data_IF_471851321689
#
_entry.id   IF_471851321689
#
_cell.length_a   1.000
_cell.length_b   1.000
_cell.length_c   1.000
_cell.angle_alpha   90.00
_cell.angle_beta   90.00
_cell.angle_gamma   90.00
#
_symmetry.space_group_name_H-M   'P 1'
#
loop_
_entity.id
_entity.type
_entity.pdbx_description
1 polymer ?
#
# COMPACT_ATOMS: atom_id res chain seq x y z
N UNK A 1 13.68 -7.44 -41.56
CA UNK A 1 13.15 -8.18 -40.29
C UNK A 1 11.83 -6.85 -39.88
N UNK A 2 10.75 -7.69 -40.39
CA UNK A 2 9.38 -6.96 -39.88
C UNK A 2 9.64 -7.11 -38.14
N UNK A 3 9.75 -6.26 -36.98
CA UNK A 3 9.22 -6.57 -35.59
C UNK A 3 7.79 -6.88 -35.48
N UNK A 4 6.98 -7.43 -35.28
CA UNK A 4 6.10 -7.70 -34.59
C UNK A 4 5.16 -6.98 -33.53
N UNK A 5 5.07 -5.61 -33.14
CA UNK A 5 4.49 -4.78 -32.08
C UNK A 5 2.97 -5.78 -31.98
N UNK A 6 3.16 -6.19 -30.59
CA UNK A 6 2.37 -7.01 -30.15
C UNK A 6 2.12 -6.04 -28.55
N UNK A 7 0.80 -5.06 -29.14
CA UNK A 7 0.07 -4.02 -28.70
C UNK A 7 -0.54 -5.32 -27.49
N UNK A 8 -0.34 -5.14 -26.46
CA UNK A 8 -1.37 -6.09 -25.05
C UNK A 8 -2.55 -5.54 -25.72
N UNK A 9 -3.79 -6.70 -25.64
CA UNK A 9 -4.98 -6.30 -26.21
C UNK A 9 -5.40 -5.55 -25.03
N UNK A 10 -6.49 -4.59 -24.95
CA UNK A 10 -7.04 -3.77 -23.98
C UNK A 10 -8.17 -4.70 -23.14
N UNK A 11 -7.61 -5.29 -21.92
CA UNK A 11 -8.45 -6.52 -21.39
C UNK A 11 -9.53 -5.53 -20.91
N UNK A 12 -10.81 -5.63 -21.31
CA UNK A 12 -12.29 -5.49 -20.94
C UNK A 12 -12.05 -6.56 -19.28
N UNK A 13 -12.10 -6.24 -18.05
CA UNK A 13 -12.68 -6.82 -17.16
C UNK A 13 -13.59 -7.85 -17.61
N UNK A 14 -13.26 -9.22 -17.45
CA UNK A 14 -14.02 -10.58 -18.02
C UNK A 14 -14.75 -10.75 -16.29
N UNK A 15 -16.11 -11.42 -16.19
CA UNK A 15 -16.48 -11.74 -15.30
C UNK A 15 -15.72 -12.91 -14.31
N UNK A 16 -14.19 -13.62 -15.04
CA UNK A 16 -13.94 -14.13 -14.67
C UNK A 16 -13.09 -13.27 -13.59
N UNK A 17 -12.44 -12.46 -14.06
CA UNK A 17 -11.58 -11.28 -12.92
C UNK A 17 -12.39 -11.02 -11.70
N UNK A 18 -13.11 -10.66 -12.02
CA UNK A 18 -14.01 -9.86 -11.02
C UNK A 18 -14.73 -10.97 -9.99
N UNK A 19 -14.36 -12.75 -10.19
CA UNK A 19 -14.91 -13.59 -9.40
C UNK A 19 -14.79 -13.50 -8.24
N UNK A 20 -13.19 -13.50 -8.11
CA UNK A 20 -12.77 -13.30 -6.61
C UNK A 20 -13.36 -12.48 -5.39
N UNK A 21 -14.54 -11.72 -6.05
CA UNK A 21 -15.37 -10.67 -5.13
C UNK A 21 -16.48 -11.11 -4.54
N UNK A 22 -16.61 -12.66 -4.79
CA UNK A 22 -17.39 -13.72 -4.58
C UNK A 22 -16.97 -14.44 -2.91
N UNK A 23 -17.90 -14.09 -2.32
CA UNK A 23 -17.22 -15.32 -0.75
C UNK A 23 -16.33 -14.67 -0.16
N UNK A 24 -15.49 -16.08 -0.28
CA UNK A 24 -14.69 -15.99 0.93
C UNK A 24 -12.98 -16.42 -0.19
N UNK A 25 -13.43 -15.51 -1.34
CA UNK A 25 -12.10 -15.59 -2.07
C UNK A 25 -11.19 -14.47 -1.83
N UNK A 26 -9.88 -14.68 -2.27
CA UNK A 26 -8.58 -13.87 -1.77
C UNK A 26 -8.95 -13.09 -3.46
N UNK A 27 -8.50 -11.44 -3.27
CA UNK A 27 -8.85 -10.16 -4.36
C UNK A 27 -7.05 -10.78 -4.66
N UNK A 28 -7.04 -10.57 -6.38
CA UNK A 28 -6.38 -10.57 -7.17
C UNK A 28 -5.62 -8.80 -7.42
N UNK A 29 -4.62 -9.17 -8.11
CA UNK A 29 -3.81 -8.02 -7.86
C UNK A 29 -4.57 -6.90 -8.91
N UNK A 30 -5.12 -7.64 -10.25
CA UNK A 30 -5.90 -7.24 -10.88
C UNK A 30 -6.96 -6.11 -10.71
N UNK A 31 -7.84 -6.78 -9.54
CA UNK A 31 -8.93 -6.27 -9.28
C UNK A 31 -8.88 -5.02 -8.08
N UNK A 32 -7.50 -5.29 -7.11
CA UNK A 32 -7.19 -4.17 -6.26
C UNK A 32 -6.57 -3.16 -7.48
N UNK A 33 -5.78 -2.98 -7.98
CA UNK A 33 -5.70 -2.22 -8.74
C UNK A 33 -6.66 -1.29 -9.96
N UNK A 34 -7.44 -1.54 -10.27
CA UNK A 34 -8.68 -1.37 -10.73
C UNK A 34 -9.26 -0.26 -10.07
N UNK A 35 -9.63 -1.20 -8.71
CA UNK A 35 -10.38 -0.34 -7.55
C UNK A 35 -9.83 1.25 -6.87
N UNK A 36 -8.53 0.84 -7.08
CA UNK A 36 -7.59 1.79 -6.20
C UNK A 36 -7.39 3.04 -7.43
N UNK A 37 -7.86 2.60 -8.82
CA UNK A 37 -7.72 3.47 -9.77
C UNK A 37 -8.92 4.36 -9.98
N UNK A 38 -10.00 3.30 -9.60
CA UNK A 38 -10.96 4.39 -9.55
C UNK A 38 -11.26 5.17 -8.92
N UNK A 39 -11.26 4.89 -7.49
CA UNK A 39 -11.12 5.54 -6.25
C UNK A 39 -10.00 7.00 -6.47
N UNK A 40 -8.86 6.92 -6.96
CA UNK A 40 -7.82 7.62 -6.64
C UNK A 40 -8.41 8.35 -8.29
N UNK A 41 -8.87 8.57 -8.81
CA UNK A 41 -8.67 9.47 -10.30
C UNK A 41 -9.62 10.94 -9.49
N UNK A 42 -9.30 11.62 -9.98
CA UNK A 42 -9.17 12.89 -9.20
C UNK A 42 -8.82 13.54 -7.98
N UNK A 43 -8.53 12.03 -7.77
CA UNK A 43 -7.47 13.03 -6.24
C UNK A 43 -5.94 13.37 -6.61
N UNK A 44 -5.73 13.67 -4.96
CA UNK A 44 -4.06 13.93 -4.98
C UNK A 44 -2.96 12.65 -5.38
N UNK A 45 -3.71 11.49 -5.48
CA UNK A 45 -2.93 10.24 -5.04
C UNK A 45 -2.85 9.73 -6.85
N UNK A 46 -1.49 8.97 -6.92
CA UNK A 46 -1.60 8.15 -7.80
C UNK A 46 -1.07 6.93 -7.83
N UNK A 47 -2.10 5.77 -7.82
CA UNK A 47 -1.74 4.26 -8.01
C UNK A 47 -0.72 3.91 -8.75
N UNK A 48 -0.10 2.72 -7.68
CA UNK A 48 0.71 1.92 -8.26
C UNK A 48 0.92 1.00 -8.76
N UNK A 49 1.01 0.08 -9.92
CA UNK A 49 0.52 -1.18 -10.41
C UNK A 49 1.56 -2.02 -9.58
N UNK A 50 0.86 -2.99 -8.48
CA UNK A 50 1.45 -4.12 -7.57
C UNK A 50 2.14 -5.12 -8.68
N UNK A 51 2.07 -5.73 -9.98
CA UNK A 51 2.11 -6.91 -11.13
C UNK A 51 3.75 -6.27 -11.24
N UNK A 52 3.58 -4.53 -11.70
CA UNK A 52 4.91 -3.90 -12.61
C UNK A 52 5.74 -3.78 -11.73
N UNK A 53 5.31 -3.19 -10.34
CA UNK A 53 6.83 -3.21 -9.23
C UNK A 53 7.14 -4.24 -8.46
N UNK A 54 6.46 -5.07 -8.56
CA UNK A 54 6.60 -6.48 -7.49
C UNK A 54 7.50 -7.39 -8.40
N UNK A 55 7.21 -7.62 -10.07
CA UNK A 55 7.50 -8.86 -10.81
C UNK A 55 9.01 -8.05 -11.74
N UNK A 56 8.41 -6.68 -12.06
CA UNK A 56 9.63 -6.44 -13.19
C UNK A 56 10.85 -5.77 -12.97
N UNK A 57 11.96 -6.68 -13.26
CA UNK A 57 13.16 -5.63 -12.71
C UNK A 57 13.15 -4.37 -13.51
N UNK A 58 12.90 -4.58 -14.69
CA UNK A 58 12.92 -3.00 -16.12
C UNK A 58 11.62 -2.66 -15.71
N UNK A 59 11.20 -1.39 -15.68
CA UNK A 59 10.31 -0.97 -16.17
C UNK A 59 10.35 0.47 -16.14
N UNK A 60 9.63 1.36 -16.77
CA UNK A 60 10.09 2.68 -16.75
C UNK A 60 8.63 3.00 -16.09
N UNK A 61 8.78 4.45 -14.69
CA UNK A 61 7.53 4.66 -14.48
C UNK A 61 8.30 6.38 -15.31
N UNK A 62 6.29 6.63 -15.82
CA UNK A 62 6.50 7.75 -16.77
C UNK A 62 6.73 9.05 -15.39
N UNK A 63 7.49 10.37 -15.59
CA UNK A 63 7.86 10.80 -14.26
C UNK A 63 8.74 10.60 -13.46
N UNK A 64 9.64 9.83 -13.66
CA UNK A 64 10.58 9.41 -12.70
C UNK A 64 12.08 10.17 -12.85
N UNK A 65 12.26 10.59 -11.37
CA UNK A 65 12.19 9.88 -10.00
C UNK A 65 11.02 10.69 -10.11
N UNK A 66 9.77 10.33 -9.26
CA UNK A 66 8.83 11.18 -8.70
C UNK A 66 9.52 11.87 -7.46
N UNK A 67 9.33 13.23 -7.55
CA UNK A 67 9.84 13.86 -6.12
C UNK A 67 8.66 14.35 -5.57
N UNK A 68 7.47 14.51 -5.34
CA UNK A 68 6.78 15.29 -5.12
C UNK A 68 5.41 13.92 -5.48
N UNK A 69 3.74 14.49 -4.48
CA UNK A 69 2.84 13.97 -4.75
C UNK A 69 2.77 12.73 -3.60
N UNK A 70 1.65 12.31 -3.81
CA UNK A 70 1.09 11.07 -2.70
C UNK A 70 1.29 9.64 -3.51
N UNK A 71 1.78 8.47 -3.02
CA UNK A 71 1.64 7.20 -4.07
C UNK A 71 0.79 6.46 -3.49
N UNK A 72 -0.29 5.66 -3.82
CA UNK A 72 -0.62 4.16 -3.02
C UNK A 72 -0.24 2.88 -3.78
N UNK A 73 0.42 2.62 -3.23
CA UNK A 73 0.68 1.07 -3.76
C UNK A 73 0.40 -0.24 -2.76
N UNK A 74 -0.74 -1.10 -3.31
CA UNK A 74 -0.88 -2.34 -3.08
C UNK A 74 0.81 -3.28 -2.60
N UNK A 75 0.60 -3.54 -2.05
CA UNK A 75 2.16 -4.17 -1.44
C UNK A 75 1.43 -5.55 -1.33
N UNK A 76 1.76 -6.58 -2.29
CA UNK A 76 1.53 -8.07 -1.89
C UNK A 76 2.62 -8.46 -0.93
N UNK A 77 3.14 -9.11 0.36
CA UNK A 77 3.66 -9.83 1.09
C UNK A 77 3.58 -10.96 1.37
N UNK A 78 4.69 -11.61 1.27
CA UNK A 78 4.86 -13.12 1.51
C UNK A 78 3.73 -13.97 0.09
N UNK A 79 3.46 -13.18 -0.82
CA UNK A 79 2.73 -14.02 -1.74
C UNK A 79 1.16 -14.24 -1.39
N UNK A 80 1.06 -13.92 -0.34
CA UNK A 80 -0.13 -14.08 0.20
C UNK A 80 -1.27 -13.03 0.94
N UNK A 81 -0.67 -11.99 1.33
CA UNK A 81 -1.08 -11.04 2.21
C UNK A 81 -1.32 -9.62 1.43
N UNK A 82 -2.18 -9.07 1.19
CA UNK A 82 -2.40 -7.70 0.85
C UNK A 82 -2.14 -6.24 1.77
N UNK A 83 -0.99 -5.34 1.86
CA UNK A 83 -1.06 -4.13 2.73
C UNK A 83 -0.76 -3.54 1.55
N UNK A 84 -1.90 -1.84 2.36
CA UNK A 84 -1.56 -1.08 1.49
C UNK A 84 -0.03 0.42 1.67
N UNK A 85 0.45 0.31 0.71
CA UNK A 85 1.77 1.01 1.36
C UNK A 85 1.30 2.73 0.44
N UNK A 86 1.29 3.28 1.20
CA UNK A 86 1.59 4.81 1.00
C UNK A 86 2.75 5.91 1.26
N UNK A 87 3.45 6.27 -0.19
CA UNK A 87 4.67 6.40 -0.54
C UNK A 87 4.49 7.73 -0.49
N UNK A 88 5.43 8.56 0.20
CA UNK A 88 5.44 10.35 0.38
C UNK A 88 6.72 10.38 0.25
N UNK A 89 7.31 10.22 -1.49
CA UNK A 89 8.38 10.73 -1.68
C UNK A 89 9.01 12.52 -0.77
N UNK A 90 7.84 13.54 -1.17
CA UNK A 90 8.34 15.27 -0.30
C UNK A 90 8.41 14.94 1.23
N UNK A 91 7.89 13.99 2.12
CA UNK A 91 8.24 13.45 3.36
C UNK A 91 9.24 12.20 3.16
N UNK A 92 9.87 11.59 2.49
CA UNK A 92 10.73 11.13 2.91
C UNK A 92 10.50 9.65 3.31
N UNK A 93 8.99 9.25 3.61
CA UNK A 93 8.57 8.36 4.36
C UNK A 93 7.56 7.46 3.32
N UNK A 94 7.20 6.16 3.73
CA UNK A 94 6.31 4.91 3.71
C UNK A 94 5.71 5.00 4.91
N UNK A 95 4.13 5.18 4.52
CA UNK A 95 3.01 4.56 6.02
C UNK A 95 2.47 3.38 5.28
N UNK A 96 2.29 2.40 6.58
CA UNK A 96 2.17 0.63 5.82
C UNK A 96 0.73 0.80 6.66
N UNK A 97 -0.40 0.51 5.86
CA UNK A 97 -1.71 0.14 6.14
C UNK A 97 -2.12 -1.84 6.02
N UNK A 98 -2.35 -2.40 7.43
CA UNK A 98 -1.66 -3.62 6.90
C UNK A 98 -2.70 -4.32 8.43
N UNK A 99 -4.25 -5.03 7.39
CA UNK A 99 -5.04 -5.23 8.46
C UNK A 99 -4.37 -6.74 9.69
N UNK A 100 -3.89 -7.21 9.24
CA UNK A 100 -2.93 -8.31 9.48
C UNK A 100 -1.22 -7.41 10.83
N UNK A 101 -1.37 -6.37 10.57
CA UNK A 101 -0.10 -5.67 11.34
C UNK A 101 -0.09 -5.91 13.09
N UNK A 102 -0.98 -6.18 14.10
CA UNK A 102 -0.77 -6.64 14.67
C UNK A 102 -0.42 -7.99 15.24
N UNK A 103 -0.17 -9.01 14.32
CA UNK A 103 1.03 -10.01 14.39
C UNK A 103 2.28 -9.89 14.40
N UNK A 104 2.61 -8.55 14.53
CA UNK A 104 3.63 -7.86 15.16
C UNK A 104 3.68 -6.72 15.33
N UNK A 105 2.60 -6.25 16.36
CA UNK A 105 2.74 -5.06 17.05
C UNK A 105 2.60 -4.02 16.39
N UNK A 106 2.01 -4.15 14.79
CA UNK A 106 2.76 -2.67 14.31
C UNK A 106 4.32 -2.41 14.42
N UNK A 107 4.71 -2.87 14.80
CA UNK A 107 6.49 -2.39 14.93
C UNK A 107 7.71 -2.27 13.62
N UNK A 108 7.52 -1.39 13.20
CA UNK A 108 8.08 -1.64 12.01
C UNK A 108 9.70 -2.01 12.40
N UNK A 109 10.28 -2.59 13.19
CA UNK A 109 11.09 -3.18 14.05
C UNK A 109 10.96 -4.88 13.95
N UNK A 110 9.69 -4.88 13.99
CA UNK A 110 9.31 -6.42 14.29
C UNK A 110 8.88 -6.86 12.76
N UNK A 111 8.80 -6.16 11.73
CA UNK A 111 8.33 -6.43 10.31
C UNK A 111 9.79 -6.82 9.52
N UNK A 112 9.19 -8.30 8.92
CA UNK A 112 10.33 -9.30 8.52
C UNK A 112 11.05 -8.71 7.71
N UNK A 113 12.60 -9.09 7.79
CA UNK A 113 13.74 -8.22 6.91
C UNK A 113 13.11 -8.01 5.30
N UNK A 114 12.98 -9.15 4.85
CA UNK A 114 12.49 -9.42 3.57
C UNK A 114 11.57 -8.33 2.51
N UNK A 115 10.21 -8.18 3.77
CA UNK A 115 9.42 -7.29 3.41
C UNK A 115 9.69 -5.62 3.50
N UNK A 116 10.61 -5.67 4.25
CA UNK A 116 11.73 -3.99 4.81
C UNK A 116 11.96 -4.37 3.39
N UNK A 117 13.09 -5.23 2.99
CA UNK A 117 13.64 -4.89 2.00
C UNK A 117 13.30 -4.76 0.47
N UNK A 118 11.95 -5.15 0.63
CA UNK A 118 10.84 -5.20 -0.79
C UNK A 118 10.37 -3.91 -0.69
N UNK A 119 9.84 -3.27 0.58
CA UNK A 119 9.47 -2.06 0.31
C UNK A 119 10.50 -0.79 0.09
N UNK A 120 11.87 -0.98 0.60
CA UNK A 120 13.07 -0.40 0.26
C UNK A 120 13.73 0.09 -1.08
N UNK A 121 13.62 -1.54 -1.57
CA UNK A 121 13.31 -1.76 -2.94
C UNK A 121 12.58 -0.73 -4.01
N UNK A 122 11.36 -1.08 -4.07
CA UNK A 122 10.23 -0.66 -4.24
C UNK A 122 10.56 0.90 -4.30
N UNK A 123 10.57 1.85 -2.94
CA UNK A 123 11.03 2.83 -3.13
C UNK A 123 12.15 3.64 -4.14
N UNK A 124 13.29 2.40 -4.23
CA UNK A 124 14.10 3.22 -5.24
C UNK A 124 13.89 3.03 -6.20
N UNK A 125 12.85 2.38 -6.77
CA UNK A 125 12.42 2.30 -7.85
C UNK A 125 11.39 3.66 -9.00
N UNK A 126 11.16 4.20 -7.70
CA UNK A 126 9.96 5.43 -7.57
C UNK A 126 10.92 6.38 -7.58
N UNK A 127 11.69 6.74 -6.74
CA UNK A 127 12.24 8.12 -6.29
C UNK A 127 13.81 7.93 -6.26
N UNK A 128 14.26 8.74 -6.53
CA UNK A 128 16.25 9.19 -6.03
C UNK A 128 16.07 9.48 -4.84
N UNK A 129 15.10 9.79 -3.78
CA UNK A 129 15.38 10.65 -2.50
C UNK A 129 15.65 9.68 -1.60
N UNK A 130 15.93 9.70 -0.94
CA UNK A 130 16.56 8.84 0.34
C UNK A 130 15.72 8.51 1.53
N UNK A 131 15.06 7.04 1.74
CA UNK A 131 14.01 7.06 2.80
C UNK A 131 14.59 7.05 3.88
N UNK A 132 13.74 7.73 4.79
CA UNK A 132 14.30 8.29 6.00
C UNK A 132 13.31 7.27 7.21
N UNK A 133 12.04 6.98 7.33
CA UNK A 133 11.27 5.98 7.39
C UNK A 133 9.96 5.02 7.18
N UNK A 134 9.86 4.41 7.76
CA UNK A 134 9.08 3.23 7.55
C UNK A 134 8.20 3.18 8.71
N UNK A 135 7.21 3.77 8.25
CA UNK A 135 6.04 4.02 9.39
C UNK A 135 4.80 2.71 9.16
N UNK A 136 4.19 2.14 10.44
CA UNK A 136 3.22 1.50 10.54
C UNK A 136 2.24 1.76 11.51
N UNK A 137 0.99 1.93 10.55
CA UNK A 137 -0.31 2.52 11.01
C UNK A 137 -0.72 1.55 11.85
N UNK A 138 -1.10 1.97 13.27
CA UNK A 138 -1.93 1.15 14.35
C UNK A 138 -2.99 1.52 14.70
N UNK A 139 -3.04 2.70 14.70
CA UNK A 139 -4.64 3.19 14.76
C UNK A 139 -5.85 3.61 13.86
N UNK A 140 -5.19 3.82 12.70
CA UNK A 140 -6.01 3.83 11.41
C UNK A 140 -5.89 2.78 10.78
N UNK A 141 -6.29 1.07 11.55
CA UNK A 141 -6.50 -0.27 10.53
C UNK A 141 -7.07 -0.58 11.59
N UNK A 142 -8.32 -1.52 10.03
CA UNK A 142 -8.85 -3.02 10.94
C UNK A 142 -7.74 -3.74 11.57
N UNK A 143 -8.36 -4.63 12.34
CA UNK A 143 -7.76 -5.97 12.50
C UNK A 143 -8.79 -7.20 11.87
N UNK A 144 -7.53 -7.52 10.85
CA UNK A 144 -8.35 -8.41 9.95
C UNK A 144 -8.17 -10.02 11.40
N UNK A 145 -9.80 -11.04 11.18
CA UNK A 145 -9.42 -12.20 11.94
C UNK A 145 -9.92 -13.38 10.62
N UNK A 146 -9.95 -13.04 9.35
CA UNK A 146 -9.70 -14.10 8.55
C UNK A 146 -8.92 -14.50 7.91
N UNK A 147 -9.03 -15.45 6.64
CA UNK A 147 -7.99 -15.14 5.88
C UNK A 147 -7.70 -14.40 4.47
N UNK A 148 -9.17 -14.23 4.34
CA UNK A 148 -9.14 -13.69 2.51
C UNK A 148 -9.38 -12.35 2.16
N UNK A 149 -9.54 -11.47 3.74
CA UNK A 149 -10.42 -9.91 3.23
C UNK A 149 -8.91 -8.86 3.15
N UNK A 150 -8.04 -9.21 3.08
CA UNK A 150 -6.81 -8.20 2.81
C UNK A 150 -6.09 -7.46 1.93
N UNK A 151 -7.51 -7.86 0.86
CA UNK A 151 -7.31 -7.34 -0.61
C UNK A 151 -8.42 -6.67 -0.74
N UNK A 152 -9.57 -6.98 0.53
CA UNK A 152 -10.81 -5.68 0.63
C UNK A 152 -10.33 -4.39 1.87
N UNK A 153 -9.57 -4.46 2.62
CA UNK A 153 -9.12 -3.93 3.49
C UNK A 153 -8.04 -2.69 2.57
N UNK A 154 -6.97 -3.47 1.94
CA UNK A 154 -6.61 -2.70 1.23
C UNK A 154 -7.15 -1.70 0.15
N UNK A 155 -8.32 -1.94 -0.61
CA UNK A 155 -8.99 -0.97 -1.15
C UNK A 155 -10.29 -0.31 -0.20
N UNK A 156 -10.26 -0.64 0.86
CA UNK A 156 -11.19 0.10 1.41
C UNK A 156 -10.15 1.45 2.47
N UNK A 157 -8.62 0.88 2.77
CA UNK A 157 -7.80 1.73 3.09
C UNK A 157 -7.64 2.96 1.93
N UNK A 158 -7.82 2.51 0.87
CA UNK A 158 -7.07 3.64 -0.06
C UNK A 158 -8.62 4.56 -1.00
N UNK A 159 -9.34 4.01 -0.94
CA UNK A 159 -10.49 4.73 -0.72
C UNK A 159 -11.11 5.74 0.50
N UNK A 160 -10.42 5.28 1.49
CA UNK A 160 -10.76 6.51 2.83
C UNK A 160 -9.82 7.30 2.66
N UNK A 161 -7.91 7.19 2.35
CA UNK A 161 -7.30 8.01 1.97
C UNK A 161 -7.62 8.70 0.70
N UNK A 162 -7.76 8.53 -0.21
CA UNK A 162 -8.42 9.30 -1.48
C UNK A 162 -9.83 10.73 -1.48
N UNK A 163 -10.43 9.61 -0.63
CA UNK A 163 -11.83 10.65 0.47
C UNK A 163 -11.04 11.45 1.52
N UNK A 164 -9.79 11.78 2.10
CA UNK A 164 -9.55 12.61 3.27
C UNK A 164 -10.14 12.16 4.60
N UNK A 165 -10.21 11.12 4.81
CA UNK A 165 -11.36 10.19 5.64
C UNK A 165 -10.04 9.65 6.76
N UNK A 166 -10.74 9.17 7.85
CA UNK A 166 -10.27 8.43 8.71
C UNK A 166 -10.61 7.07 8.32
N UNK A 167 -9.17 5.91 7.56
CA UNK A 167 -9.13 5.06 7.35
C UNK A 167 -10.29 3.39 8.27
N UNK A 168 -10.82 3.96 9.84
CA UNK A 168 -11.52 3.09 10.20
C UNK A 168 -12.26 4.04 10.97
N UNK A 169 -13.13 3.36 10.29
CA UNK A 169 -15.05 4.70 11.09
C UNK A 169 -15.50 3.31 11.41
N UNK A 170 -15.66 2.22 11.31
CA UNK A 170 -16.57 0.83 11.10
C UNK A 170 -16.37 -0.12 12.01
N UNK A 171 -16.40 -0.82 12.83
CA UNK A 171 -16.27 -2.21 13.04
C UNK A 171 -16.32 -3.45 11.40
N UNK A 172 -15.65 -3.79 11.49
CA UNK A 172 -15.65 -4.99 10.07
C UNK A 172 -16.00 -6.06 9.94
N UNK A 173 -17.52 -6.28 10.59
CA UNK A 173 -17.82 -7.16 10.50
C UNK A 173 -18.09 -7.92 9.00
N UNK A 174 -18.48 -9.22 9.59
CA UNK A 174 -18.42 -10.22 7.81
C UNK A 174 -19.55 -9.74 6.94
N UNK A 175 -20.72 -9.25 7.53
CA UNK A 175 -21.85 -8.88 6.47
C UNK A 175 -21.02 -7.23 6.31
N UNK A 176 -20.65 -6.65 6.33
CA UNK A 176 -19.77 -4.70 6.03
C UNK A 176 -19.34 -5.60 4.71
N UNK A 177 -17.76 -6.44 5.10
CA UNK A 177 -16.98 -7.29 4.41
C UNK A 177 -17.32 -7.49 2.90
N UNK A 178 -18.60 -8.07 3.08
CA UNK A 178 -19.65 -8.90 2.05
C UNK A 178 -20.00 -7.59 1.27
N UNK A 179 -20.67 -6.72 1.91
CA UNK A 179 -21.40 -5.36 1.10
C UNK A 179 -20.18 -4.60 0.29
N UNK A 180 -19.14 -4.75 1.06
CA UNK A 180 -18.26 -3.86 0.70
C UNK A 180 -17.24 -4.76 -0.56
N UNK A 181 -17.38 -5.83 -0.56
CA UNK A 181 -16.73 -6.83 -1.97
C UNK A 181 -18.04 -6.30 -2.54
N UNK A 182 -19.23 -6.42 -2.45
CA UNK A 182 -20.18 -6.22 -3.91
C UNK A 182 -20.01 -4.42 -4.22
N UNK A 183 -19.71 -3.68 -3.32
CA UNK A 183 -20.00 -2.60 -3.84
C UNK A 183 -18.27 -1.98 -4.50
N UNK A 184 -16.86 -3.32 -4.27
CA UNK A 184 -15.94 -2.97 -5.32
C UNK A 184 -16.01 -3.05 -6.61
N UNK A 185 -17.20 -4.83 -6.79
CA UNK A 185 -17.62 -5.21 -7.77
C UNK A 185 -18.65 -4.29 -8.36
N UNK A 186 -19.43 -3.64 -8.37
CA UNK A 186 -20.11 -2.58 -8.80
C UNK A 186 -19.49 -1.84 -9.41
N UNK A 187 -18.17 -1.05 -8.32
CA UNK A 187 -17.73 0.21 -9.07
C UNK A 187 -16.68 -0.45 -9.88
N UNK A 188 -16.49 -1.50 -10.07
CA UNK A 188 -15.44 -2.12 -11.42
C UNK A 188 -16.47 -2.63 -12.93
N UNK A 189 -17.91 -3.02 -12.48
CA UNK A 189 -18.58 -2.96 -13.22
C UNK A 189 -18.81 -1.86 -13.82
N UNK A 190 -19.20 -0.62 -13.46
CA UNK A 190 -19.60 0.40 -14.07
C UNK A 190 -18.80 1.76 -14.33
N UNK A 191 -17.58 1.02 -14.44
CA UNK A 191 -16.57 2.28 -14.83
C UNK A 191 -15.99 1.71 -15.81
N UNK A 192 -16.21 3.25 -16.91
CA UNK A 192 -15.75 2.85 -18.60
C UNK A 192 -13.88 3.46 -18.39
N UNK A 193 -13.43 3.32 -17.14
CA UNK A 193 -12.14 3.88 -17.29
C UNK A 193 -11.27 3.00 -16.85
N UNK A 194 -11.49 1.53 -17.37
CA UNK A 194 -10.58 0.60 -17.22
C UNK A 194 -10.17 -0.26 -18.71
N UNK A 195 -8.87 0.72 -19.80
CA UNK A 195 -8.92 0.96 -20.31
C UNK A 195 -7.29 0.84 -20.47
N UNK A 196 -6.37 -0.14 -20.32
CA UNK A 196 -5.31 -0.57 -20.47
C UNK A 196 -4.79 -0.23 -21.17
N UNK A 197 -3.72 0.71 -21.46
CA UNK A 197 -2.79 1.24 -23.08
C UNK A 197 -1.86 0.76 -22.04
N UNK A 198 -0.80 -0.04 -22.24
CA UNK A 198 0.39 -0.49 -22.29
C UNK A 198 0.69 -0.27 -23.49
N UNK A 199 1.42 0.73 -23.49
CA UNK A 199 2.47 1.55 -24.71
C UNK A 199 3.38 0.58 -24.30
N UNK A 200 4.36 0.48 -25.28
CA UNK A 200 6.14 0.16 -25.37
C UNK A 200 6.58 1.63 -25.68
N UNK A 201 7.45 1.90 -24.90
CA UNK A 201 8.95 3.59 -25.73
C UNK A 201 8.95 2.65 -26.98
N UNK A 202 10.27 3.62 -27.19
CA UNK A 202 10.58 3.36 -28.15
C UNK A 202 11.91 2.82 -28.35
N UNK A 203 11.85 2.22 -26.90
CA UNK A 203 13.23 0.57 -26.63
C UNK A 203 11.97 -0.35 -26.57
N UNK A 204 11.49 -0.42 -26.88
CA UNK A 204 10.39 -1.48 -26.20
C UNK A 204 10.25 -2.00 -24.89
N UNK A 205 10.45 -0.96 -23.68
CA UNK A 205 10.18 -1.03 -22.25
C UNK A 205 8.69 -0.59 -22.29
N UNK A 206 8.33 -1.78 -21.39
CA UNK A 206 6.93 -1.52 -20.88
C UNK A 206 6.68 0.02 -19.98
N UNK A 207 6.19 1.01 -20.49
CA UNK A 207 5.37 2.23 -19.73
C UNK A 207 3.79 1.79 -18.80
N UNK A 208 4.56 2.47 -17.32
CA UNK A 208 3.33 2.52 -16.22
C UNK A 208 3.15 3.98 -16.53
N UNK A 209 1.70 3.87 -17.15
CA UNK A 209 1.20 4.90 -17.14
C UNK A 209 0.65 5.44 -16.21
N UNK A 210 1.18 6.53 -15.43
CA UNK A 210 0.15 7.13 -14.66
C UNK A 210 -0.32 8.16 -15.00
N UNK A 211 -1.71 8.25 -15.18
CA UNK A 211 -2.64 9.45 -15.79
C UNK A 211 -2.34 10.36 -15.49
N UNK A 212 -1.84 11.53 -16.07
CA UNK A 212 -1.07 12.61 -15.92
C UNK A 212 -2.17 13.40 -15.40
N UNK A 213 -2.21 14.17 -14.48
CA UNK A 213 -2.78 15.55 -14.06
C UNK A 213 -2.57 16.74 -15.15
N UNK A 214 -3.79 16.45 -16.06
CA UNK A 214 -3.67 17.96 -16.91
C UNK A 214 -3.00 19.11 -16.39
N UNK A 215 -2.15 20.05 -16.11
CA UNK A 215 -1.16 21.12 -15.37
C UNK A 215 -2.31 22.08 -15.34
N UNK A 216 -3.30 22.42 -14.26
CA UNK A 216 -4.61 23.16 -14.39
C UNK A 216 -5.16 22.81 -12.99
N UNK A 217 -4.91 23.79 -11.50
CA UNK A 217 -5.64 24.01 -10.57
C UNK A 217 -5.12 23.01 -9.20
N UNK A 218 -4.05 23.23 -8.57
CA UNK A 218 -3.85 22.45 -7.82
C UNK A 218 -4.19 23.93 -6.96
N UNK A 219 -5.60 24.24 -6.41
CA UNK A 219 -5.82 24.66 -5.41
C UNK A 219 -4.78 24.86 -3.90
N UNK A 220 -3.86 25.54 -3.24
CA UNK A 220 -3.18 25.76 -2.16
C UNK A 220 -4.11 25.26 -0.74
N UNK A 221 -4.61 24.46 -0.83
CA UNK A 221 -5.42 24.34 0.61
C UNK A 221 -4.82 23.24 1.43
N UNK A 222 -3.97 24.41 2.65
CA UNK A 222 -3.43 24.15 3.87
C UNK A 222 -4.27 23.54 4.94
N UNK A 223 -4.45 22.25 4.83
CA UNK A 223 -5.11 21.65 6.35
C UNK A 223 -3.92 20.26 6.65
N UNK A 224 -3.47 21.65 7.66
CA UNK A 224 -2.61 20.94 8.77
C UNK A 224 -3.21 19.89 9.43
N UNK A 225 -2.96 18.37 9.77
CA UNK A 225 -3.63 17.60 10.30
C UNK A 225 -2.29 18.08 11.45
N UNK A 226 -3.09 17.82 13.06
CA UNK A 226 -1.82 17.57 13.83
C UNK A 226 -1.07 16.42 13.97
N UNK A 227 0.06 16.40 14.19
CA UNK A 227 0.98 15.54 14.69
C UNK A 227 0.55 15.53 16.16
N UNK A 228 0.83 14.04 16.99
CA UNK A 228 0.32 13.90 18.41
C UNK A 228 1.98 14.15 18.52
N UNK A 229 1.36 15.11 19.52
CA UNK A 229 2.78 15.50 20.43
C UNK A 229 2.94 14.22 21.23
N UNK A 230 3.72 13.28 21.45
CA UNK A 230 4.81 12.80 22.26
C UNK A 230 5.68 12.91 23.49
N UNK A 231 4.76 13.42 24.38
CA UNK A 231 6.08 14.28 25.71
C UNK A 231 6.70 13.11 25.94
N UNK A 232 8.03 13.20 25.94
CA UNK A 232 8.81 12.19 26.58
C UNK A 232 9.16 12.80 27.96
N UNK A 233 8.75 12.18 29.23
CA UNK A 233 8.91 11.90 29.99
C UNK A 233 10.35 11.02 30.47
N UNK A 234 11.42 12.12 30.81
CA UNK A 234 13.07 11.41 31.19
C UNK A 234 12.55 10.34 31.79
N UNK A 235 12.63 8.77 31.96
CA UNK A 235 12.74 7.92 32.73
C UNK A 235 13.93 8.11 33.18
N UNK A 236 14.08 8.14 34.71
CA UNK A 236 14.96 7.95 35.68
C UNK A 236 15.91 6.56 35.70
N UNK A 237 17.07 6.53 34.63
CA UNK A 237 18.04 5.38 35.01
C UNK A 237 18.12 5.36 36.37
N UNK A 238 17.78 4.24 37.14
CA UNK A 238 18.52 3.99 38.60
C UNK A 238 19.54 2.64 37.74
N UNK A 239 20.33 2.99 38.41
CA UNK A 239 22.02 1.66 38.12
C UNK A 239 21.56 0.84 38.75
N UNK A 240 21.69 -0.86 39.02
CA UNK A 240 21.89 -1.57 39.33
C UNK A 240 23.29 -1.84 39.43
N UNK A 241 23.85 -1.47 40.71
CA UNK A 241 25.14 -1.71 41.34
C UNK A 241 25.18 -3.36 41.54
N UNK A 242 26.05 -4.04 40.30
CA UNK A 242 26.35 -5.27 40.49
C UNK A 242 27.56 -5.63 41.33
N UNK A 243 27.70 -6.34 42.29
CA UNK A 243 28.53 -6.36 43.34
C UNK A 243 28.07 -7.82 43.92
N UNK A 244 28.62 -9.20 43.89
CA UNK A 244 29.33 -10.27 44.18
C UNK A 244 28.87 -10.44 45.65
N UNK A 245 28.18 -11.98 45.35
CA UNK A 245 28.50 -12.28 46.75
C UNK A 245 28.49 -13.88 46.29
N UNK A 246 29.80 -14.51 45.82
CA UNK A 246 30.06 -16.04 45.89
C UNK A 246 29.56 -17.24 47.40
N UNK A 247 29.04 -18.21 46.83
CA UNK A 247 29.16 -19.70 47.79
C UNK A 247 29.06 -19.68 49.50
N UNK A 248 27.69 -20.41 49.54
CA UNK A 248 28.00 -21.28 50.33
C UNK A 248 26.64 -22.36 50.18
N UNK A 249 26.03 -23.55 50.40
CA UNK A 249 26.94 -24.64 50.77
C UNK A 249 25.74 -25.64 50.71
N UNK A 250 26.43 -26.64 50.38
CA UNK A 250 25.34 -28.15 50.39
C UNK A 250 24.96 -28.28 51.29
N UNK A 251 23.77 -28.69 51.89
CA UNK A 251 23.84 -29.96 53.09
C UNK A 251 22.59 -29.46 54.32
N UNK A 252 21.24 -30.32 53.73
CA UNK A 252 20.46 -31.03 53.97
C UNK A 252 19.29 -31.40 53.49
#
# INVERSE_FOLDING_TARGET
MQSHNTVRPQRKLTEELVSCLSGNSWLNDEVIYAFINIVANGTRFTPLDPCLIQTQDMFRIRGYPITDGELLFPLNMYGNHWSLAWLRPALKSIVLYDSLGHLYSYSPRLLPLQEREKLERTWRKITDRCLDVILIESNGVHVQEDSYNCGVFVCLYAERLCKEERTVQEVATPKFLDDYRQYIRNRITTSDMLCRTGELDHNGDLLCYIPGKEAGQARERTCAMPVPNVSLEPTHCQEVDVKKKAAKEYKD
#
